data_IF_999490766602
#
_entry.id   IF_999490766602
#
_cell.length_a   1.000
_cell.length_b   1.000
_cell.length_c   1.000
_cell.angle_alpha   90.00
_cell.angle_beta   90.00
_cell.angle_gamma   90.00
#
_symmetry.space_group_name_H-M   'P 1'
#
loop_
_entity.id
_entity.type
_entity.pdbx_description
1 polymer ?
#
# COMPACT_ATOMS: atom_id res chain seq x y z
N UNK A 1 -2.66 -3.47 17.19
CA UNK A 1 -3.08 -4.44 16.60
C UNK A 1 -2.56 -5.24 15.68
N UNK A 2 -2.03 -6.62 15.27
CA UNK A 2 -1.80 -6.98 13.75
C UNK A 2 -2.31 -8.26 13.83
N UNK A 3 -2.83 -9.34 13.20
CA UNK A 3 -3.09 -9.97 12.88
C UNK A 3 -2.36 -11.30 11.93
N UNK A 4 -1.73 -11.99 12.24
CA UNK A 4 -0.47 -13.03 11.52
C UNK A 4 -1.67 -14.42 11.06
N UNK A 5 -1.40 -14.56 9.83
CA UNK A 5 -1.73 -16.15 9.16
C UNK A 5 -0.69 -16.68 9.17
N UNK A 6 -0.21 -18.23 10.57
CA UNK A 6 0.92 -19.17 10.62
C UNK A 6 0.70 -19.91 9.17
N UNK A 7 -0.05 -19.81 8.24
CA UNK A 7 0.63 -21.24 7.04
C UNK A 7 0.86 -20.28 6.14
N UNK A 8 1.53 -18.99 5.90
CA UNK A 8 1.72 -18.13 5.19
C UNK A 8 3.04 -17.62 5.64
N UNK A 9 2.82 -17.46 7.20
CA UNK A 9 4.50 -16.88 7.59
C UNK A 9 5.69 -17.78 7.34
N UNK A 10 6.96 -17.27 6.91
CA UNK A 10 8.37 -18.21 6.59
C UNK A 10 8.56 -18.73 8.30
N UNK A 11 9.04 -20.09 7.53
CA UNK A 11 9.20 -21.31 8.78
C UNK A 11 9.72 -20.62 9.64
N UNK A 12 11.09 -19.65 9.67
CA UNK A 12 11.84 -19.55 10.45
C UNK A 12 10.81 -18.32 11.60
N UNK A 13 10.36 -17.55 10.99
CA UNK A 13 9.35 -16.52 11.95
C UNK A 13 8.25 -17.45 12.44
N UNK A 14 7.73 -18.22 12.14
CA UNK A 14 6.93 -19.21 13.01
C UNK A 14 7.34 -19.89 14.14
N UNK A 15 8.80 -20.79 13.73
CA UNK A 15 9.37 -21.26 14.62
C UNK A 15 9.47 -20.59 15.79
N UNK A 16 10.02 -19.43 15.76
CA UNK A 16 10.02 -18.15 16.67
C UNK A 16 9.02 -18.09 17.78
N UNK A 17 8.39 -17.42 16.90
CA UNK A 17 6.85 -17.54 17.20
C UNK A 17 6.14 -18.50 18.32
N UNK A 18 6.16 -19.54 17.80
CA UNK A 18 6.24 -20.80 19.06
C UNK A 18 6.64 -20.84 20.27
N UNK A 19 7.57 -20.37 20.63
CA UNK A 19 8.31 -19.73 21.75
C UNK A 19 7.43 -18.65 22.30
N UNK A 20 6.82 -17.98 22.21
CA UNK A 20 5.73 -17.09 22.70
C UNK A 20 4.69 -17.21 23.19
N UNK A 21 4.21 -18.26 22.53
CA UNK A 21 2.48 -18.62 22.20
C UNK A 21 2.46 -19.52 23.93
N UNK A 22 1.57 -19.27 23.81
CA UNK A 22 0.72 -20.07 25.67
C UNK A 22 0.05 -21.73 24.92
N UNK A 23 0.10 -22.74 25.36
CA UNK A 23 -0.85 -23.74 25.59
C UNK A 23 -2.47 -23.39 25.42
N UNK A 24 -2.41 -22.55 25.97
CA UNK A 24 -3.81 -21.73 25.76
C UNK A 24 -4.45 -20.44 24.37
N UNK A 25 -3.76 -20.58 23.56
CA UNK A 25 -3.07 -20.03 22.18
C UNK A 25 -4.85 -20.28 21.46
N UNK A 26 -5.36 -19.13 21.23
CA UNK A 26 -6.74 -19.54 20.32
C UNK A 26 -6.49 -20.22 19.04
N UNK A 27 -5.21 -20.35 18.43
CA UNK A 27 -4.68 -20.78 17.32
C UNK A 27 -4.35 -22.09 17.46
N UNK A 28 -3.58 -22.48 18.62
CA UNK A 28 -3.71 -23.94 19.07
C UNK A 28 -4.44 -24.75 19.49
N UNK A 29 -5.69 -24.10 20.48
CA UNK A 29 -6.84 -24.70 21.12
C UNK A 29 -8.00 -24.86 20.23
N UNK A 30 -8.26 -23.38 19.61
CA UNK A 30 -9.90 -23.31 19.10
C UNK A 30 -10.00 -23.43 17.48
N UNK A 31 -8.19 -23.93 16.91
CA UNK A 31 -8.22 -23.56 15.34
C UNK A 31 -8.85 -22.42 14.78
N UNK A 32 -8.34 -20.98 15.67
CA UNK A 32 -8.43 -20.06 15.17
C UNK A 32 -7.36 -19.75 14.13
N UNK A 33 -7.52 -19.44 12.94
CA UNK A 33 -6.71 -19.35 11.65
C UNK A 33 -5.91 -18.39 11.79
N UNK A 34 -5.40 -17.35 13.03
CA UNK A 34 -4.58 -16.36 13.14
C UNK A 34 -3.88 -16.26 14.54
N UNK A 35 -2.66 -15.62 14.24
CA UNK A 35 -2.31 -15.15 15.46
C UNK A 35 -2.61 -13.78 15.83
N UNK A 36 -3.18 -13.47 16.96
CA UNK A 36 -3.87 -11.63 17.07
C UNK A 36 -1.91 -11.01 17.95
N UNK A 37 -1.82 -10.16 17.82
CA UNK A 37 -1.09 -9.48 18.73
C UNK A 37 -0.67 -8.00 18.91
N UNK A 38 -0.20 -7.40 19.74
CA UNK A 38 -0.24 -5.97 19.81
C UNK A 38 1.36 -5.33 19.66
N UNK A 39 1.40 -4.19 19.00
CA UNK A 39 2.50 -3.12 19.35
C UNK A 39 2.58 -1.88 19.59
N UNK A 40 3.61 -1.04 19.83
CA UNK A 40 3.20 -0.01 19.67
C UNK A 40 3.39 0.87 18.24
N UNK A 41 4.19 0.38 17.89
CA UNK A 41 4.92 0.98 16.74
C UNK A 41 4.70 -0.38 14.96
N UNK A 42 4.76 0.10 14.08
CA UNK A 42 4.81 -0.14 12.28
C UNK A 42 5.90 0.18 11.58
N UNK A 43 6.87 -0.96 11.26
CA UNK A 43 7.63 -0.21 10.26
C UNK A 43 7.36 -1.23 8.73
N UNK A 44 6.77 -0.60 7.76
CA UNK A 44 6.77 -1.51 6.11
C UNK A 44 8.04 -0.90 5.16
N UNK A 45 9.11 -1.73 5.33
CA UNK A 45 10.42 -1.75 4.32
C UNK A 45 10.02 -2.33 2.87
N UNK A 46 10.50 -1.81 1.74
CA UNK A 46 10.49 -2.56 0.99
C UNK A 46 11.97 -2.16 0.33
N UNK A 47 12.86 -3.12 -0.11
CA UNK A 47 14.36 -2.98 -0.90
C UNK A 47 14.80 -3.87 -2.20
N UNK A 48 14.41 -2.95 -3.16
CA UNK A 48 14.79 -3.06 -4.48
C UNK A 48 16.35 -4.66 -4.52
N UNK A 49 16.36 -5.53 -4.35
CA UNK A 49 17.62 -6.20 -4.22
C UNK A 49 18.01 -6.56 -5.46
N UNK A 50 17.43 -6.18 -6.19
CA UNK A 50 18.16 -6.95 -8.11
C UNK A 50 16.93 -6.74 -9.33
N UNK A 51 17.55 -6.03 -10.27
CA UNK A 51 16.17 -6.00 -11.25
C UNK A 51 17.38 -6.36 -12.59
N UNK A 52 16.46 -7.67 -13.23
CA UNK A 52 16.75 -8.44 -14.18
C UNK A 52 15.56 -8.15 -15.20
N UNK A 53 15.81 -7.71 -16.66
CA UNK A 53 14.76 -6.90 -17.82
C UNK A 53 14.16 -6.84 -16.97
N UNK A 54 12.82 -7.69 -17.30
CA UNK A 54 11.12 -7.26 -16.81
C UNK A 54 10.95 -7.48 -15.51
N UNK A 55 12.37 -8.44 -14.49
CA UNK A 55 11.61 -8.83 -13.45
C UNK A 55 12.58 -8.12 -12.23
N UNK A 56 11.97 -7.74 -11.12
CA UNK A 56 12.81 -7.39 -9.85
C UNK A 56 12.77 -8.13 -8.69
N UNK A 57 13.70 -8.46 -8.20
CA UNK A 57 13.94 -8.90 -6.19
C UNK A 57 13.69 -7.90 -5.49
N UNK A 58 12.73 -7.93 -4.50
CA UNK A 58 11.72 -7.01 -3.47
C UNK A 58 11.85 -8.00 -2.43
N UNK A 59 12.88 -7.81 -1.48
CA UNK A 59 12.45 -8.01 0.16
C UNK A 59 11.76 -7.16 0.66
N UNK A 60 10.63 -7.39 1.06
CA UNK A 60 9.41 -6.75 1.71
C UNK A 60 9.61 -7.48 2.96
N UNK A 61 9.35 -6.12 4.10
CA UNK A 61 9.69 -6.34 5.59
C UNK A 61 8.93 -5.86 6.09
N UNK A 62 8.33 -6.61 7.73
CA UNK A 62 7.71 -5.08 8.10
C UNK A 62 7.66 -5.44 9.77
N UNK A 63 8.33 -4.61 10.45
CA UNK A 63 8.41 -5.10 11.77
C UNK A 63 7.92 -4.11 12.64
N UNK A 64 6.85 -5.55 13.49
CA UNK A 64 6.14 -4.59 14.81
C UNK A 64 7.09 -4.26 15.53
N UNK A 65 7.10 -3.34 16.86
CA UNK A 65 8.26 -2.92 17.57
C UNK A 65 7.26 -3.13 18.85
N UNK A 66 8.35 -3.88 19.69
CA UNK A 66 7.33 -4.06 20.91
C UNK A 66 6.36 -4.82 20.82
N UNK A 67 6.20 -6.00 19.78
CA UNK A 67 5.38 -6.58 19.78
C UNK A 67 4.76 -7.89 21.05
N UNK A 68 3.54 -8.12 21.48
CA UNK A 68 2.84 -8.95 22.20
C UNK A 68 1.91 -9.67 21.42
N UNK A 69 2.06 -11.06 22.03
CA UNK A 69 0.89 -12.06 21.24
C UNK A 69 -0.27 -12.24 22.44
N UNK A 70 -1.66 -12.07 21.62
CA UNK A 70 -2.25 -12.62 22.17
C UNK A 70 -2.57 -12.40 23.15
N UNK A 71 -2.32 -11.31 23.88
CA UNK A 71 -2.61 -10.41 25.15
C UNK A 71 -1.65 -10.39 25.76
N UNK A 72 -0.33 -11.93 25.89
CA UNK A 72 0.31 -11.91 26.75
C UNK A 72 1.59 -10.74 27.37
N UNK A 73 0.85 -9.50 27.99
CA UNK A 73 1.85 -8.54 27.90
C UNK A 73 3.29 -8.64 28.63
N UNK A 74 3.24 -9.98 29.58
CA UNK A 74 4.56 -10.45 30.40
C UNK A 74 6.10 -10.52 28.78
N UNK A 75 5.83 -11.27 28.17
CA UNK A 75 6.47 -11.15 27.13
C UNK A 75 6.70 -10.03 25.65
N UNK A 76 7.08 -9.59 25.91
CA UNK A 76 7.27 -8.40 24.59
C UNK A 76 8.55 -9.19 23.92
N UNK A 77 8.17 -9.09 22.70
CA UNK A 77 9.34 -9.38 21.06
C UNK A 77 9.51 -7.52 21.36
N UNK A 78 10.87 -7.56 21.13
CA UNK A 78 11.13 -5.78 21.08
C UNK A 78 11.14 -5.59 19.66
N UNK A 79 11.48 -6.29 18.93
CA UNK A 79 11.41 -6.18 17.36
C UNK A 79 10.93 -7.65 16.55
N UNK A 80 9.92 -7.74 16.37
CA UNK A 80 9.09 -8.98 15.34
C UNK A 80 9.15 -8.40 14.17
N UNK A 81 10.39 -8.59 13.41
CA UNK A 81 10.36 -8.68 12.20
C UNK A 81 9.86 -9.37 10.92
N UNK A 82 9.07 -9.50 10.42
CA UNK A 82 8.51 -10.80 9.69
C UNK A 82 9.10 -10.01 7.68
N UNK A 83 9.80 -11.04 7.40
CA UNK A 83 10.81 -10.70 5.84
C UNK A 83 10.60 -11.44 5.01
N UNK A 84 10.45 -11.56 3.60
CA UNK A 84 10.40 -12.29 2.57
C UNK A 84 10.47 -11.12 1.36
N UNK A 85 11.73 -12.33 0.23
CA UNK A 85 11.79 -11.79 -0.78
C UNK A 85 11.09 -12.57 -1.81
N UNK A 86 10.33 -11.99 -2.88
CA UNK A 86 9.29 -11.41 -3.97
C UNK A 86 9.88 -11.51 -5.32
N UNK A 87 9.44 -11.98 -6.52
CA UNK A 87 9.51 -11.86 -7.34
C UNK A 87 8.83 -10.28 -7.96
N UNK A 88 9.23 -9.24 -8.46
CA UNK A 88 7.89 -8.54 -8.93
C UNK A 88 8.18 -8.95 -10.36
N UNK A 89 7.02 -9.04 -11.51
CA UNK A 89 6.74 -8.43 -12.96
C UNK A 89 6.70 -6.69 -12.70
N UNK A 90 7.49 -6.08 -13.61
CA UNK A 90 7.58 -5.00 -13.91
C UNK A 90 6.70 -4.45 -14.72
N UNK A 91 6.31 -4.96 -15.63
CA UNK A 91 4.91 -4.60 -17.06
C UNK A 91 3.99 -4.57 -16.20
N UNK A 92 3.50 -5.57 -15.46
CA UNK A 92 1.73 -5.81 -14.81
C UNK A 92 2.36 -5.35 -13.29
N UNK A 93 3.13 -5.06 -12.72
CA UNK A 93 3.34 -4.74 -11.45
C UNK A 93 3.27 -5.64 -10.12
N UNK A 94 2.76 -7.17 -11.04
CA UNK A 94 2.25 -8.60 -10.23
C UNK A 94 3.65 -8.72 -9.33
N UNK A 95 3.75 -9.52 -7.54
CA UNK A 95 4.29 -9.92 -7.07
C UNK A 95 4.02 -11.90 -7.41
N UNK A 96 5.63 -12.52 -7.30
CA UNK A 96 4.93 -14.11 -7.73
C UNK A 96 5.75 -14.36 -6.18
N UNK A 97 5.27 -15.72 -5.85
CA UNK A 97 6.20 -16.30 -4.57
C UNK A 97 6.13 -17.29 -5.07
N UNK A 98 7.50 -17.80 -5.76
CA UNK A 98 7.87 -19.23 -5.89
C UNK A 98 6.77 -19.39 -7.16
N UNK A 99 6.87 -18.41 -7.75
CA UNK A 99 6.09 -18.42 -9.53
C UNK A 99 4.96 -18.63 -9.38
N UNK A 100 3.99 -18.57 -8.40
CA UNK A 100 2.96 -18.58 -7.78
C UNK A 100 2.17 -16.64 -7.76
N UNK A 101 1.44 -16.33 -8.40
CA UNK A 101 1.07 -14.65 -8.23
C UNK A 101 0.35 -14.38 -6.84
N UNK A 102 0.97 -13.60 -6.32
CA UNK A 102 0.35 -13.42 -5.12
C UNK A 102 -1.07 -11.85 -5.14
N UNK A 103 -0.24 -11.04 -6.21
CA UNK A 103 -1.18 -9.61 -6.12
C UNK A 103 -0.52 -8.66 -6.46
N UNK A 104 -0.57 -7.59 -7.03
CA UNK A 104 -0.47 -6.40 -7.71
C UNK A 104 0.50 -5.40 -6.51
N UNK A 105 2.06 -4.92 -6.77
CA UNK A 105 2.16 -4.59 -5.57
C UNK A 105 1.03 -2.94 -5.07
N UNK A 106 1.34 -2.77 -4.21
CA UNK A 106 0.74 -1.75 -3.27
C UNK A 106 1.69 -0.55 -2.86
N UNK A 107 2.76 -1.16 -2.76
CA UNK A 107 3.69 0.02 -1.82
C UNK A 107 4.28 1.24 -2.69
N UNK A 108 4.26 0.65 -4.08
CA UNK A 108 4.68 1.39 -5.47
C UNK A 108 3.95 1.18 -6.71
N UNK A 109 3.27 1.67 -7.58
CA UNK A 109 3.10 1.40 -8.66
C UNK A 109 3.88 1.76 -10.01
N UNK A 110 3.09 1.47 -11.16
CA UNK A 110 3.60 2.56 -12.30
C UNK A 110 2.77 3.44 -12.50
N UNK A 111 3.60 4.78 -12.36
CA UNK A 111 2.60 6.02 -12.44
C UNK A 111 2.16 6.42 -13.90
N UNK A 112 2.97 5.93 -15.18
CA UNK A 112 2.37 5.68 -16.17
C UNK A 112 1.04 4.72 -16.49
N UNK A 113 1.01 3.64 -16.04
CA UNK A 113 -0.28 2.89 -15.80
C UNK A 113 -0.51 2.44 -14.44
N UNK A 114 -1.24 3.47 -14.08
CA UNK A 114 -1.60 2.34 -12.43
C UNK A 114 -3.17 1.73 -12.77
N UNK A 115 -3.01 0.59 -11.32
CA UNK A 115 -4.03 -0.02 -11.53
C UNK A 115 -5.59 0.47 -11.90
N UNK A 116 -6.30 -0.20 -13.16
CA UNK A 116 -7.57 0.19 -12.92
C UNK A 116 -8.57 0.05 -12.33
N UNK A 117 -9.59 0.86 -12.49
CA UNK A 117 -10.85 0.32 -11.39
C UNK A 117 -11.46 -1.16 -12.10
N UNK A 118 -11.74 -1.83 -10.91
CA UNK A 118 -12.25 -2.73 -10.85
C UNK A 118 -11.03 -4.12 -11.10
N UNK A 119 -9.64 -4.09 -11.66
CA UNK A 119 -8.50 -4.62 -11.38
C UNK A 119 -8.36 -5.32 -9.97
N UNK A 120 -8.21 -6.42 -9.59
CA UNK A 120 -7.79 -7.04 -8.26
C UNK A 120 -6.33 -6.53 -7.86
N UNK A 121 -6.27 -6.05 -7.10
CA UNK A 121 -4.61 -6.25 -6.14
C UNK A 121 -4.54 -7.12 -5.51
N UNK A 122 -5.10 -7.62 -4.68
CA UNK A 122 -4.65 -8.60 -3.91
C UNK A 122 -6.14 -9.58 -3.78
N UNK A 123 -6.02 -11.23 -3.05
CA UNK A 123 -6.88 -11.86 -2.41
C UNK A 123 -6.07 -11.75 -0.70
N UNK A 124 -7.44 -11.60 -0.34
CA UNK A 124 -7.48 -12.02 1.11
C UNK A 124 -7.58 -13.71 1.60
N UNK A 125 -6.31 -14.66 2.13
CA UNK A 125 -6.28 -15.29 1.90
C UNK A 125 -6.27 -15.91 4.06
N UNK A 126 -6.67 -17.12 4.12
CA UNK A 126 -6.63 -17.41 5.66
C UNK A 126 -7.90 -17.71 6.15
N UNK A 127 -9.38 -17.20 5.37
CA UNK A 127 -10.82 -17.09 5.44
C UNK A 127 -11.04 -18.61 4.55
N UNK A 128 -12.23 -19.15 5.44
CA UNK A 128 -13.00 -20.29 3.84
C UNK A 128 -13.41 -19.66 3.16
N UNK A 129 -13.69 -18.27 2.69
CA UNK A 129 -13.60 -17.90 0.78
C UNK A 129 -12.75 -16.78 1.14
N UNK A 130 -11.67 -16.92 -0.05
CA UNK A 130 -10.89 -15.58 -0.27
C UNK A 130 -11.56 -14.53 -0.57
N UNK A 131 -11.20 -13.44 -0.66
CA UNK A 131 -12.05 -12.18 -0.62
C UNK A 131 -10.78 -11.17 -1.55
N UNK A 132 -11.27 -11.00 -2.77
CA UNK A 132 -10.57 -10.36 -3.83
C UNK A 132 -10.84 -9.16 -3.43
N UNK A 133 -10.19 -8.25 -3.18
CA UNK A 133 -10.13 -6.46 -2.80
C UNK A 133 -9.55 -6.10 -4.51
N UNK A 134 -10.19 -5.32 -4.81
CA UNK A 134 -10.08 -4.55 -6.54
C UNK A 134 -10.35 -3.11 -6.21
N UNK A 135 -9.61 -2.20 -6.90
CA UNK A 135 -9.62 -0.87 -7.11
C UNK A 135 -11.16 -0.64 -7.61
N UNK A 136 -11.23 0.63 -6.44
CA UNK A 136 -12.83 1.73 -6.64
C UNK A 136 -12.20 2.50 -7.76
N UNK A 137 -11.74 3.47 -7.52
CA UNK A 137 -11.30 4.56 -7.58
C UNK A 137 -10.17 4.61 -7.63
N UNK A 138 -9.00 5.70 -9.18
CA UNK A 138 -8.46 6.43 -9.27
C UNK A 138 -8.70 7.64 -9.70
N UNK A 139 -8.08 8.73 -8.98
CA UNK A 139 -7.82 10.14 -8.48
C UNK A 139 -6.22 10.43 -8.70
N UNK A 140 -5.98 11.95 -9.34
CA UNK A 140 -4.93 12.55 -9.58
C UNK A 140 -5.00 14.04 -8.33
N UNK A 141 -6.21 14.11 -7.81
CA UNK A 141 -6.09 15.32 -6.77
C UNK A 141 -6.69 14.46 -5.65
N UNK A 142 -6.18 13.40 -4.90
CA UNK A 142 -5.69 13.00 -3.87
C UNK A 142 -5.29 14.26 -3.00
N UNK A 143 -6.22 14.61 -1.92
CA UNK A 143 -5.83 15.59 -0.83
C UNK A 143 -5.98 17.34 -1.75
N UNK A 144 -6.64 17.12 -3.20
CA UNK A 144 -6.63 18.29 -3.75
C UNK A 144 -5.84 18.74 -4.18
N UNK A 145 -5.56 20.33 -3.30
CA UNK A 145 -4.89 21.39 -3.91
C UNK A 145 -3.21 21.09 -2.90
N UNK A 146 -3.71 20.65 -1.36
CA UNK A 146 -2.90 20.29 -0.67
C UNK A 146 -1.84 19.91 -0.63
N UNK A 147 -0.31 20.33 -0.08
CA UNK A 147 0.90 19.70 -0.11
C UNK A 147 0.30 18.49 1.32
N UNK A 148 1.05 17.41 1.21
CA UNK A 148 0.96 15.74 1.65
C UNK A 148 1.94 16.06 2.73
N UNK A 149 1.98 15.65 3.70
CA UNK A 149 3.13 15.95 4.76
C UNK A 149 3.55 14.65 4.95
N UNK A 150 5.02 14.06 5.01
CA UNK A 150 5.07 12.65 5.58
C UNK A 150 6.06 13.10 6.19
N UNK A 151 6.83 11.98 6.98
CA UNK A 151 8.27 12.41 7.79
C UNK A 151 9.14 12.59 7.25
N UNK A 152 9.37 12.07 6.01
CA UNK A 152 10.32 12.34 4.59
C UNK A 152 10.48 13.82 4.60
N UNK A 153 9.39 13.86 3.58
CA UNK A 153 9.57 15.62 3.02
C UNK A 153 8.24 15.86 2.79
N UNK A 154 7.51 16.90 2.48
CA UNK A 154 6.34 17.34 2.15
C UNK A 154 6.34 16.91 0.27
N UNK A 155 4.85 16.84 -0.03
CA UNK A 155 4.79 15.87 -1.47
C UNK A 155 3.81 16.88 -1.54
N UNK A 156 4.22 17.37 -2.86
CA UNK A 156 3.23 18.78 -3.45
C UNK A 156 2.48 17.96 -4.64
N UNK A 157 1.08 17.92 -4.65
CA UNK A 157 0.39 17.88 -6.32
C UNK A 157 1.06 17.71 -7.77
N UNK A 158 0.51 17.37 -8.44
CA UNK A 158 -0.08 16.10 -8.84
C UNK A 158 0.37 14.64 -7.81
N UNK A 159 -0.68 13.63 -7.21
CA UNK A 159 -0.35 12.76 -6.77
C UNK A 159 -1.34 12.09 -7.41
N UNK A 160 -1.42 10.68 -7.52
CA UNK A 160 -1.94 9.55 -7.99
C UNK A 160 -2.97 8.42 -6.64
N UNK A 161 -4.22 8.91 -6.26
CA UNK A 161 -4.88 8.32 -4.90
C UNK A 161 -5.72 7.06 -5.72
N UNK A 162 -5.25 5.71 -5.05
CA UNK A 162 -6.43 4.95 -5.60
C UNK A 162 -7.42 4.54 -3.82
N UNK A 163 -8.00 4.23 -4.19
CA UNK A 163 -8.80 3.21 -3.11
C UNK A 163 -10.02 2.00 -3.47
N UNK A 164 -9.61 1.13 -2.89
CA UNK A 164 -10.29 0.16 -3.10
C UNK A 164 -11.80 -0.02 -2.95
N UNK A 165 -12.53 -0.81 -3.99
CA UNK A 165 -13.75 -0.94 -3.74
C UNK A 165 -14.06 -1.27 -1.70
N UNK A 166 -14.97 -0.90 -1.60
CA UNK A 166 -15.92 -1.46 -0.75
C UNK A 166 -15.80 -3.20 -0.32
N UNK A 167 -15.13 -3.81 0.42
CA UNK A 167 -14.69 -5.26 0.89
C UNK A 167 -15.52 -5.44 2.20
N UNK A 168 -16.19 -6.47 2.41
CA UNK A 168 -16.36 -7.23 3.91
C UNK A 168 -16.33 -8.34 4.07
N UNK A 169 -15.86 -9.25 4.70
CA UNK A 169 -15.77 -10.54 5.38
C UNK A 169 -16.05 -10.95 6.35
N UNK A 170 -16.62 -12.24 7.07
CA UNK A 170 -17.42 -12.84 7.49
C UNK A 170 -16.75 -14.31 7.66
N UNK A 171 -16.20 -14.30 8.48
CA UNK A 171 -15.36 -16.34 8.62
C UNK A 171 -16.05 -16.68 10.38
N UNK A 172 -16.24 -17.65 9.92
CA UNK A 172 -16.61 -18.41 11.68
C UNK A 172 -16.23 -20.01 11.39
N UNK A 173 -15.30 -20.47 12.42
CA UNK A 173 -15.26 -21.91 12.89
C UNK A 173 -16.22 -22.29 13.84
N UNK A 174 -15.66 -23.61 14.49
CA UNK A 174 -16.74 -24.12 16.06
C UNK A 174 -16.64 -23.20 17.16
N UNK A 175 -15.41 -22.68 17.18
CA UNK A 175 -15.06 -22.15 18.68
C UNK A 175 -14.98 -20.30 18.19
N UNK A 176 -14.82 -20.00 17.04
CA UNK A 176 -14.15 -18.74 16.64
C UNK A 176 -14.83 -18.14 16.14
N UNK A 177 -15.07 -16.62 15.62
CA UNK A 177 -15.72 -15.95 14.19
C UNK A 177 -14.47 -14.59 14.05
N UNK A 178 -14.40 -14.57 13.20
CA UNK A 178 -13.81 -12.88 12.77
C UNK A 178 -14.73 -12.49 11.81
N UNK A 179 -14.84 -10.87 11.62
CA UNK A 179 -15.14 -10.23 10.44
C UNK A 179 -14.22 -8.82 10.96
N UNK A 180 -14.44 -8.08 9.42
CA UNK A 180 -14.02 -6.73 9.03
C UNK A 180 -14.49 -6.28 7.30
N UNK A 181 -13.51 -5.67 7.35
CA UNK A 181 -13.38 -5.06 5.69
C UNK A 181 -13.88 -3.36 6.10
N UNK A 182 -13.64 -3.13 4.71
CA UNK A 182 -13.53 -1.46 4.91
C UNK A 182 -13.36 -0.76 3.41
N UNK A 183 -12.57 -0.04 2.82
CA UNK A 183 -12.51 0.52 2.07
C UNK A 183 -10.45 1.35 2.34
N UNK A 184 -9.66 1.00 1.51
CA UNK A 184 -8.83 0.95 1.58
C UNK A 184 -8.00 2.11 1.16
N UNK A 185 -7.17 3.08 1.57
CA UNK A 185 -6.34 4.46 0.62
C UNK A 185 -5.25 4.17 0.45
N UNK A 186 -4.97 4.41 -0.61
CA UNK A 186 -3.19 4.74 -1.15
C UNK A 186 -3.10 5.56 -1.85
N UNK A 187 -2.23 6.44 -1.53
CA UNK A 187 -1.75 8.03 -2.14
C UNK A 187 0.16 7.74 -2.85
N UNK A 188 0.25 7.76 -4.34
CA UNK A 188 1.34 7.84 -4.26
C UNK A 188 2.25 9.02 -4.84
N UNK A 189 3.26 9.11 -5.08
CA UNK A 189 3.88 10.19 -5.52
C UNK A 189 3.92 10.38 -6.87
N UNK A 190 3.53 11.41 -7.99
CA UNK A 190 2.85 11.11 -9.25
C UNK A 190 4.13 10.88 -10.01
N UNK A 191 5.50 11.31 -9.94
CA UNK A 191 6.73 10.89 -11.07
C UNK A 191 7.38 9.16 -10.62
N UNK A 192 7.54 9.19 -8.97
CA UNK A 192 8.67 7.95 -8.94
C UNK A 192 7.21 6.26 -8.62
N UNK A 193 5.67 6.73 -8.73
CA UNK A 193 5.02 5.90 -8.42
C UNK A 193 5.16 4.85 -6.88
N UNK A 194 6.03 5.98 -5.98
CA UNK A 194 6.22 5.40 -4.60
C UNK A 194 4.92 5.66 -3.55
N UNK A 195 4.45 5.05 -3.06
CA UNK A 195 3.22 5.39 -2.03
C UNK A 195 3.62 6.09 -1.09
N UNK A 196 3.77 7.18 -0.93
CA UNK A 196 3.70 8.54 -0.06
C UNK A 196 2.78 8.28 1.63
N UNK A 197 1.71 7.50 1.12
CA UNK A 197 1.28 7.85 2.57
C UNK A 197 -0.44 6.97 1.87
N UNK A 198 -0.64 5.99 3.15
CA UNK A 198 -2.08 5.19 3.00
C UNK A 198 -3.23 5.14 4.40
N UNK A 199 -3.90 4.79 4.54
CA UNK A 199 -4.93 4.38 5.38
C UNK A 199 -5.60 2.94 4.68
N UNK A 200 -4.72 1.87 5.08
CA UNK A 200 -5.09 0.53 5.21
C UNK A 200 -4.64 -0.77 5.69
N UNK A 201 -5.33 -1.45 5.90
CA UNK A 201 -4.93 -2.52 7.17
C UNK A 201 -4.45 -3.53 6.05
N UNK A 202 -4.80 -4.17 4.83
CA UNK A 202 -4.80 -5.02 4.37
C UNK A 202 -3.90 -4.48 2.61
N UNK A 203 -2.78 -5.38 2.83
CA UNK A 203 -2.16 -4.87 1.11
C UNK A 203 -1.48 -6.45 0.65
N UNK A 204 -0.95 -6.37 -0.66
CA UNK A 204 -0.31 -8.01 -0.82
C UNK A 204 0.60 -7.77 -0.55
N UNK A 205 1.80 -6.93 -0.26
CA UNK A 205 3.12 -6.97 1.03
C UNK A 205 2.71 -8.00 2.63
N UNK A 206 1.57 -7.05 2.60
CA UNK A 206 1.52 -7.84 4.09
C UNK A 206 0.71 -9.39 3.78
N UNK A 207 -0.14 -9.49 2.75
CA UNK A 207 -0.36 -11.39 2.60
C UNK A 207 0.30 -11.87 2.38
N UNK A 208 1.62 -11.19 1.60
CA UNK A 208 3.22 -12.53 1.16
C UNK A 208 3.82 -12.82 1.98
N UNK A 209 3.80 -11.72 3.22
CA UNK A 209 4.53 -12.04 4.10
C UNK A 209 3.36 -12.70 5.38
N UNK A 210 2.88 -13.33 5.41
CA UNK A 210 1.75 -13.48 6.29
C UNK A 210 1.08 -13.01 7.25
N UNK A 211 1.02 -11.70 7.12
CA UNK A 211 0.38 -10.90 8.04
C UNK A 211 -1.43 -10.36 7.37
N UNK A 212 -1.99 -11.06 7.80
CA UNK A 212 -3.56 -10.72 7.13
C UNK A 212 -3.87 -9.34 7.84
N UNK A 213 -3.62 -8.65 9.03
CA UNK A 213 -4.17 -7.56 8.93
C UNK A 213 -2.98 -6.30 9.81
N UNK A 214 -3.05 -5.19 9.59
CA UNK A 214 -2.29 -4.25 11.27
C UNK A 214 -3.36 -3.20 11.10
N UNK A 215 -3.22 -2.59 12.19
CA UNK A 215 -3.95 -1.42 13.01
C UNK A 215 -2.82 -0.71 11.83
N UNK A 216 -3.23 0.15 11.24
CA UNK A 216 -2.09 1.38 10.20
C UNK A 216 -2.49 2.73 10.85
N UNK A 217 -3.32 3.09 11.65
CA UNK A 217 -3.36 4.46 12.10
C UNK A 217 -1.74 5.10 12.93
N UNK A 218 -1.45 5.93 12.58
CA UNK A 218 -0.22 6.80 12.70
C UNK A 218 -0.79 7.88 13.69
N UNK A 219 -1.00 7.53 15.18
CA UNK A 219 -1.89 8.68 15.61
C UNK A 219 -1.52 9.60 16.60
N UNK A 220 0.33 9.82 16.38
CA UNK A 220 1.30 10.78 16.50
C UNK A 220 0.77 12.52 15.81
N UNK A 221 0.78 12.63 14.95
CA UNK A 221 0.72 13.57 13.79
C UNK A 221 -0.54 13.26 12.80
N UNK A 222 -1.46 13.98 12.91
CA UNK A 222 -3.01 14.16 11.84
C UNK A 222 -3.57 15.59 11.36
N UNK A 223 -4.23 15.41 10.63
CA UNK A 223 -5.23 17.02 10.33
C UNK A 223 -4.68 17.56 8.89
N UNK A 224 -4.72 18.77 9.20
CA UNK A 224 -4.34 20.14 8.43
C UNK A 224 -4.32 20.65 9.01
N UNK A 225 -2.65 21.50 8.40
CA UNK A 225 -2.08 22.93 8.78
C UNK A 225 -1.72 23.62 7.81
N UNK A 226 -1.54 25.19 8.10
CA UNK A 226 -0.90 25.99 6.34
C UNK A 226 -0.41 24.97 5.79
N UNK A 227 0.77 24.28 6.43
CA UNK A 227 1.35 23.85 5.37
C UNK A 227 1.18 22.79 4.58
N UNK A 228 0.25 21.68 4.79
CA UNK A 228 -0.30 21.13 4.00
C UNK A 228 -1.46 19.76 4.82
N UNK A 229 -1.34 18.79 4.78
CA UNK A 229 -2.50 17.90 5.56
C UNK A 229 -1.38 16.63 5.38
N UNK A 230 -1.74 16.50 7.10
CA UNK A 230 -0.68 14.76 7.77
C UNK A 230 -1.71 14.33 7.77
N UNK A 231 -1.88 12.88 6.37
CA UNK A 231 -2.92 11.75 6.07
C UNK A 231 -3.04 11.24 7.44
N UNK A 232 -4.08 10.15 7.45
CA UNK A 232 -4.52 9.54 8.28
C UNK A 232 -3.61 8.07 7.94
N UNK A 233 -3.25 7.04 8.67
CA UNK A 233 -2.48 5.86 8.13
C UNK A 233 -1.29 6.00 8.35
N UNK A 234 -1.04 5.30 7.45
CA UNK A 234 1.00 4.78 7.42
C UNK A 234 1.47 5.91 6.43
N UNK A 235 2.42 6.63 6.43
CA UNK A 235 3.42 7.69 5.86
C UNK A 235 5.06 7.13 5.47
N UNK A 236 4.96 7.65 4.77
CA UNK A 236 6.41 7.48 3.84
C UNK A 236 7.92 8.49 5.17
N UNK A 237 8.01 7.14 5.79
CA UNK A 237 9.28 7.16 6.94
C UNK A 237 10.65 7.99 6.19
N UNK A 238 11.00 7.05 5.00
CA UNK A 238 12.59 7.38 4.84
C UNK A 238 12.66 6.53 3.60
N UNK A 239 13.37 7.12 2.69
CA UNK A 239 13.62 6.17 1.64
C UNK A 239 14.94 6.66 0.45
N UNK A 240 15.83 5.68 -0.25
CA UNK A 240 16.72 6.37 -0.80
C UNK A 240 16.56 6.56 -2.38
N UNK A 241 15.06 6.60 -2.93
CA UNK A 241 14.66 6.73 -3.68
C UNK A 241 15.05 7.79 -4.29
N UNK A 242 15.99 8.83 -5.05
CA UNK A 242 16.04 10.03 -5.56
C UNK A 242 14.48 10.71 -6.36
N UNK A 243 14.15 11.75 -5.08
CA UNK A 243 13.01 11.93 -6.12
C UNK A 243 13.33 13.76 -6.78
N UNK A 244 12.61 13.79 -7.66
CA UNK A 244 13.36 15.28 -8.93
C UNK A 244 13.34 16.06 -7.50
N UNK A 245 14.05 17.18 -7.80
CA UNK A 245 14.57 18.43 -6.97
C UNK A 245 13.42 19.16 -7.51
N UNK A 246 12.45 19.77 -6.13
CA UNK A 246 12.02 20.90 -6.35
C UNK A 246 12.23 22.28 -6.56
N UNK A 247 13.33 22.57 -6.29
CA UNK A 247 14.24 23.85 -6.50
C UNK A 247 14.59 23.99 -8.14
N UNK A 248 14.46 23.05 -9.12
CA UNK A 248 14.38 23.72 -10.03
C UNK A 248 13.36 23.71 -10.95
N UNK A 249 13.49 24.81 -11.62
CA UNK A 249 12.02 25.46 -12.37
C UNK A 249 11.88 24.67 -13.70
N UNK A 250 12.94 24.07 -13.89
CA UNK A 250 12.70 23.05 -15.29
C UNK A 250 12.03 21.73 -14.71
N UNK A 251 10.38 21.85 -15.17
CA UNK A 251 9.79 21.01 -15.06
C UNK A 251 10.34 19.63 -15.92
N UNK A 252 10.07 18.73 -15.36
CA UNK A 252 10.47 17.49 -16.01
C UNK A 252 10.14 17.47 -17.47
N UNK A 253 10.85 17.47 -18.74
CA UNK A 253 10.61 16.99 -19.84
C UNK A 253 10.05 15.61 -20.41
N UNK A 254 8.55 15.71 -19.58
CA UNK A 254 7.87 14.58 -19.53
C UNK A 254 6.97 14.44 -21.14
N UNK A 255 7.14 13.75 -21.82
CA UNK A 255 6.27 13.65 -23.24
C UNK A 255 4.99 14.10 -22.59
N UNK A 256 4.37 13.95 -21.36
CA UNK A 256 3.03 15.03 -21.57
C UNK A 256 2.59 15.99 -22.05
N UNK A 257 3.94 16.97 -21.64
CA UNK A 257 4.21 18.09 -21.66
C UNK A 257 3.79 18.57 -23.56
N UNK A 258 3.87 17.93 -24.40
CA UNK A 258 3.70 17.29 -25.95
C UNK A 258 2.38 17.44 -26.17
N UNK A 259 1.69 16.24 -25.42
CA UNK A 259 0.04 16.53 -25.88
C UNK A 259 -0.56 17.04 -24.79
N UNK A 260 -0.27 17.68 -23.84
CA UNK A 260 -0.81 18.86 -23.14
C UNK A 260 -0.70 20.35 -24.34
N UNK A 261 0.51 20.62 -24.91
CA UNK A 261 0.80 21.83 -25.80
C UNK A 261 0.18 21.18 -26.93
N UNK A 262 -0.33 20.16 -27.57
CA UNK A 262 -1.13 19.68 -28.37
C UNK A 262 -2.52 19.70 -28.16
N UNK A 263 -2.69 19.44 -27.22
CA UNK A 263 -4.14 19.60 -26.29
C UNK A 263 -5.07 20.69 -26.70
N UNK A 264 -4.35 22.01 -25.74
CA UNK A 264 -4.28 23.25 -25.93
C UNK A 264 -4.39 23.86 -27.07
N UNK A 265 -3.35 23.75 -28.04
CA UNK A 265 -3.50 23.71 -29.39
C UNK A 265 -4.37 23.36 -30.46
N UNK A 266 -5.05 22.29 -30.35
CA UNK A 266 -5.95 21.83 -30.85
C UNK A 266 -7.01 22.50 -30.45
N UNK A 267 -7.85 22.61 -28.99
CA UNK A 267 -8.68 23.21 -28.63
C UNK A 267 -8.51 24.59 -28.95
N UNK A 268 -7.22 25.73 -29.16
CA UNK A 268 -7.19 27.04 -29.52
C UNK A 268 -7.48 27.15 -30.64
N UNK A 269 -6.91 26.27 -31.93
CA UNK A 269 -7.02 26.27 -33.35
C UNK A 269 -9.04 26.13 -33.62
N UNK A 270 -9.37 25.08 -32.60
CA UNK A 270 -11.22 24.71 -32.44
C UNK A 270 -11.97 25.61 -32.45
N UNK A 271 -11.41 26.84 -31.23
CA UNK A 271 -11.73 28.09 -31.16
C UNK A 271 -12.10 29.09 -31.74
N UNK A 272 -10.96 29.28 -32.49
CA UNK A 272 -10.39 30.11 -33.34
C UNK A 272 -11.30 30.23 -34.83
N UNK A 273 -11.36 28.29 -35.43
CA UNK A 273 -12.13 28.24 -36.41
C UNK A 273 -13.64 28.31 -36.09
N UNK A 274 -14.33 28.25 -35.12
CA UNK A 274 -15.57 28.16 -34.45
C UNK A 274 -15.85 29.81 -34.67
N UNK A 275 -14.84 30.35 -33.38
CA UNK A 275 -15.21 32.34 -33.92
C UNK A 275 -15.36 32.69 -35.09
N UNK A 276 -14.48 32.43 -36.60
CA UNK A 276 -14.48 32.53 -37.45
C UNK A 276 -15.49 31.70 -38.17
N UNK A 277 -16.01 31.08 -38.08
CA UNK A 277 -17.22 30.40 -38.66
C UNK A 277 -18.78 31.65 -38.31
N UNK A 278 -18.41 31.37 -37.08
CA UNK A 278 -19.61 31.86 -36.24
C UNK A 278 -19.57 33.22 -36.10
N UNK A 279 -18.64 34.45 -36.32
CA UNK A 279 -18.37 35.84 -36.51
C UNK A 279 -18.77 36.41 -38.03
N UNK A 280 -18.64 35.75 -39.06
CA UNK A 280 -19.09 36.36 -40.36
C UNK A 280 -20.46 36.14 -40.74
N UNK A 281 -21.50 36.22 -39.77
CA UNK A 281 -22.99 36.29 -40.07
C UNK A 281 -23.66 37.53 -39.56
#
# INVERSE_FOLDING_TARGET
>A
MFTLYPERLPREVMNRLMGYLSSDSPWIKDGFPFIIGDCTEVFLRFDVLEVRGETALINVSVTFVNATLEGDYRKIIPNLTIWKVLNLNLSDMTYYDNGTPVGKATLFIDPSDPPKPGEILFSLEGLSRGINVSVGNVTYSAYGNSTVLTYYRPFRPPRIGITTRRFDFSDAGKNWSISGGGREEYTYDFLTGVMIAGTFSHSTELMALGVFSIDSMDRRIRGKSEEGVWPDGIKLYDTNIAFPDEGNSSSPDSPWRYYMYSGILTLTASLLARWWKDGHR
#
